data_IF_141509877006
#
_entry.id   IF_141509877006
#
_cell.length_a   1.000
_cell.length_b   1.000
_cell.length_c   1.000
_cell.angle_alpha   90.00
_cell.angle_beta   90.00
_cell.angle_gamma   90.00
#
_symmetry.space_group_name_H-M   'P 1'
#
loop_
_entity.id
_entity.type
_entity.pdbx_description
1 polymer ?
#
# COMPACT_ATOMS: atom_id res chain seq x y z
N UNK A 1 61.12 22.90 26.41
CA UNK A 1 60.73 22.94 25.16
C UNK A 1 58.99 21.86 25.50
N UNK A 2 58.20 22.75 25.80
CA UNK A 2 56.60 21.75 26.27
C UNK A 2 56.20 20.95 24.44
N UNK A 3 55.90 20.19 24.42
CA UNK A 3 54.93 19.16 23.59
C UNK A 3 54.37 18.49 23.96
N UNK A 4 52.76 18.59 23.42
CA UNK A 4 51.56 18.11 24.37
C UNK A 4 51.48 16.50 23.77
N UNK A 5 51.38 15.98 24.88
CA UNK A 5 50.33 14.75 25.27
C UNK A 5 49.13 14.26 24.76
N UNK A 6 48.91 13.63 23.47
CA UNK A 6 47.85 13.47 23.08
C UNK A 6 46.92 12.98 23.78
N UNK A 7 46.06 13.65 24.02
CA UNK A 7 44.50 13.06 24.55
C UNK A 7 43.56 12.22 23.44
N UNK A 8 44.12 10.86 23.39
CA UNK A 8 42.92 10.05 22.39
C UNK A 8 41.57 10.10 23.45
N UNK A 9 40.59 10.70 23.58
CA UNK A 9 39.15 10.51 23.71
C UNK A 9 38.71 9.41 22.77
N UNK A 10 38.65 8.11 23.42
CA UNK A 10 38.06 6.96 23.09
C UNK A 10 36.34 7.22 23.20
N UNK A 11 35.90 8.21 22.55
CA UNK A 11 34.69 8.32 22.45
C UNK A 11 33.90 7.12 21.73
N UNK A 12 34.09 6.11 22.38
CA UNK A 12 32.81 4.47 22.07
C UNK A 12 31.54 4.69 22.39
N UNK A 13 30.76 6.30 21.96
CA UNK A 13 29.36 5.95 21.77
C UNK A 13 29.11 4.60 20.79
N UNK A 14 29.36 3.58 20.90
CA UNK A 14 28.59 2.84 20.58
C UNK A 14 27.22 2.55 20.85
N UNK A 15 26.50 3.88 20.42
CA UNK A 15 24.90 3.29 20.67
C UNK A 15 24.41 2.39 19.88
N UNK A 16 24.10 1.29 20.97
CA UNK A 16 23.42 0.73 20.87
C UNK A 16 22.08 0.71 19.81
N UNK A 17 21.81 0.96 18.76
CA UNK A 17 20.40 1.65 18.15
C UNK A 17 20.20 -0.28 18.12
N UNK A 18 19.89 -0.92 19.41
CA UNK A 18 19.28 -2.13 19.14
C UNK A 18 17.36 -1.39 19.33
N UNK A 19 17.27 -1.49 17.66
CA UNK A 19 16.16 -1.00 17.54
C UNK A 19 15.17 -1.74 17.56
N UNK A 20 14.53 -2.40 18.96
CA UNK A 20 13.31 -2.83 19.51
C UNK A 20 12.48 -2.98 18.45
N UNK A 21 11.90 -4.35 17.89
CA UNK A 21 11.61 -4.78 16.91
C UNK A 21 10.15 -4.90 17.67
N UNK A 22 9.52 -3.99 16.55
CA UNK A 22 8.14 -3.83 16.65
C UNK A 22 7.30 -5.45 16.57
N UNK A 23 6.50 -6.20 17.19
CA UNK A 23 5.87 -7.41 17.05
C UNK A 23 4.81 -6.75 16.41
N UNK A 24 3.63 -8.22 15.98
CA UNK A 24 2.69 -7.81 15.36
C UNK A 24 1.31 -7.82 16.46
N UNK A 25 0.70 -6.93 16.48
CA UNK A 25 -0.46 -6.86 17.21
C UNK A 25 -1.21 -8.09 17.46
N UNK A 26 -1.94 -8.53 18.72
CA UNK A 26 -2.28 -9.50 18.17
C UNK A 26 -3.74 -9.82 17.68
N UNK A 27 -4.28 -8.74 17.94
CA UNK A 27 -6.14 -8.40 17.01
C UNK A 27 -5.78 -7.61 15.89
N UNK A 28 -6.74 -7.91 14.84
CA UNK A 28 -6.23 -7.27 13.35
C UNK A 28 -7.15 -5.91 13.69
N UNK A 29 -7.66 -5.38 14.44
CA UNK A 29 -8.49 -3.98 15.07
C UNK A 29 -7.25 -2.91 15.25
N UNK A 30 -6.25 -2.65 14.13
CA UNK A 30 -5.67 -1.75 14.31
C UNK A 30 -4.68 -0.86 13.50
N UNK A 31 -4.46 0.35 14.02
CA UNK A 31 -4.37 1.61 12.60
C UNK A 31 -2.65 1.25 12.34
N UNK A 32 -2.16 1.00 10.89
CA UNK A 32 -1.16 1.42 10.22
C UNK A 32 -0.98 2.79 10.59
N UNK A 33 -1.63 3.60 10.30
CA UNK A 33 -0.59 5.18 10.43
C UNK A 33 -0.72 5.33 12.08
N UNK A 34 -1.13 4.69 13.21
CA UNK A 34 -0.94 5.12 15.08
C UNK A 34 0.65 3.94 14.70
N UNK A 35 0.56 3.00 14.21
CA UNK A 35 1.72 1.76 14.73
C UNK A 35 3.09 2.73 14.00
N UNK A 36 3.08 3.03 12.73
CA UNK A 36 4.47 3.75 12.08
C UNK A 36 4.50 4.93 12.69
N UNK A 37 4.17 5.74 13.88
CA UNK A 37 4.07 6.91 14.12
C UNK A 37 4.48 8.40 12.79
N UNK A 38 3.64 7.78 11.79
CA UNK A 38 3.62 8.87 10.85
C UNK A 38 2.95 10.01 10.67
N UNK A 39 3.20 11.05 10.52
CA UNK A 39 2.28 12.26 9.74
C UNK A 39 1.46 11.70 9.21
N UNK A 40 -0.35 12.17 8.92
CA UNK A 40 -0.43 11.40 8.14
C UNK A 40 -0.40 11.75 6.02
N UNK A 41 0.34 13.11 5.96
CA UNK A 41 0.82 13.01 4.70
C UNK A 41 1.57 12.39 4.10
N UNK A 42 2.62 11.39 5.13
CA UNK A 42 3.72 10.58 5.01
C UNK A 42 3.02 9.54 5.04
N UNK A 43 1.66 8.81 5.55
CA UNK A 43 1.18 7.86 5.76
C UNK A 43 0.64 7.76 4.49
N UNK A 44 -0.34 8.95 3.65
CA UNK A 44 -0.51 8.40 2.37
C UNK A 44 0.26 8.46 1.15
N UNK A 45 1.54 9.16 1.62
CA UNK A 45 2.28 8.77 0.44
C UNK A 45 3.03 7.67 0.61
N UNK A 46 3.07 7.05 1.04
CA UNK A 46 3.26 5.52 1.72
C UNK A 46 2.48 4.78 1.32
N UNK A 47 1.09 4.66 1.34
CA UNK A 47 0.03 3.86 0.71
C UNK A 47 -0.30 4.19 -0.50
N UNK A 48 0.25 5.15 -0.83
CA UNK A 48 0.40 5.58 -2.76
C UNK A 48 2.14 4.49 -2.85
N UNK A 49 2.94 4.72 -2.69
CA UNK A 49 3.93 3.96 -2.69
C UNK A 49 3.74 2.56 -2.98
N UNK A 50 3.63 2.16 -1.70
CA UNK A 50 3.01 0.23 -2.12
C UNK A 50 2.01 0.25 -2.87
N UNK A 51 0.92 0.98 -3.27
CA UNK A 51 0.06 1.24 -4.14
C UNK A 51 0.91 0.56 -5.90
N UNK A 52 1.58 1.77 -6.29
CA UNK A 52 2.33 1.72 -7.07
C UNK A 52 2.90 0.40 -7.18
N UNK A 53 3.86 0.36 -6.40
CA UNK A 53 5.05 -1.23 -6.51
C UNK A 53 4.38 -2.46 -6.76
N UNK A 54 3.14 -2.68 -5.77
CA UNK A 54 2.11 -3.74 -6.37
C UNK A 54 2.12 -3.80 -7.66
N UNK A 55 1.57 -2.93 -8.01
CA UNK A 55 0.87 -2.60 -9.47
C UNK A 55 2.21 -2.44 -10.30
N UNK A 56 3.23 -2.30 -10.01
CA UNK A 56 4.36 -2.14 -11.41
C UNK A 56 4.80 -3.83 -10.89
N UNK A 57 4.84 -4.32 -9.63
CA UNK A 57 5.49 -5.90 -10.10
C UNK A 57 4.06 -6.39 -10.52
N UNK A 58 2.92 -6.22 -11.12
CA UNK A 58 1.64 -6.95 -11.74
C UNK A 58 1.31 -8.08 -10.40
N UNK A 59 1.36 -7.45 -9.39
CA UNK A 59 0.75 -8.57 -8.47
C UNK A 59 -1.22 -8.47 -8.93
N UNK A 60 -1.81 -9.39 -9.41
CA UNK A 60 -3.33 -9.82 -9.40
C UNK A 60 -3.71 -9.45 -8.66
N UNK A 61 -4.96 -9.26 -8.22
CA UNK A 61 -5.95 -9.47 -7.12
C UNK A 61 -6.60 -10.45 -7.36
N UNK A 62 -6.02 -12.00 -6.29
CA UNK A 62 -7.06 -12.92 -6.47
C UNK A 62 -8.46 -13.15 -6.53
N UNK A 63 -9.42 -13.70 -7.27
CA UNK A 63 -10.76 -13.48 -6.81
C UNK A 63 -11.14 -14.00 -5.76
N UNK A 64 -10.57 -14.89 -4.58
CA UNK A 64 -10.98 -15.52 -3.58
C UNK A 64 -10.30 -14.36 -2.64
N UNK A 65 -9.23 -13.91 -2.85
CA UNK A 65 -8.68 -12.91 -1.94
C UNK A 65 -7.96 -14.08 -0.84
N UNK A 66 -7.38 -15.05 -1.28
CA UNK A 66 -6.35 -15.61 -0.57
C UNK A 66 -4.43 -15.17 -0.91
N UNK A 67 -4.54 -14.07 0.08
CA UNK A 67 -3.39 -13.76 0.11
C UNK A 67 -2.03 -14.80 0.08
N UNK A 68 -1.97 -16.40 0.58
CA UNK A 68 -1.47 -17.07 0.29
C UNK A 68 -1.23 -17.38 -0.95
N UNK A 69 -2.06 -17.39 -1.82
CA UNK A 69 -1.47 -17.46 -3.54
C UNK A 69 -0.97 -16.31 -4.24
N UNK A 70 -0.75 -14.98 -3.39
CA UNK A 70 0.29 -14.65 -4.20
C UNK A 70 1.50 -14.82 -4.31
N UNK A 71 2.23 -14.57 -5.40
CA UNK A 71 3.27 -15.20 -5.97
C UNK A 71 4.26 -14.12 -4.47
N UNK A 72 5.01 -15.36 -3.74
CA UNK A 72 6.19 -14.37 -2.75
C UNK A 72 7.18 -13.92 -3.17
N UNK A 73 7.68 -14.34 -4.46
CA UNK A 73 9.17 -14.10 -5.00
C UNK A 73 8.50 -12.28 -4.74
N UNK A 74 7.21 -12.05 -6.28
CA UNK A 74 6.95 -10.47 -6.16
C UNK A 74 6.68 -9.82 -5.13
N UNK A 75 6.07 -10.05 -3.92
CA UNK A 75 6.20 -9.56 -2.57
C UNK A 75 6.94 -9.00 -2.17
N UNK A 76 8.23 -9.85 -2.25
CA UNK A 76 9.62 -10.02 -1.82
C UNK A 76 10.33 -8.68 -2.60
N UNK A 77 9.69 -8.76 -3.57
CA UNK A 77 10.46 -7.39 -4.68
C UNK A 77 9.90 -6.25 -4.40
N UNK A 78 9.08 -6.46 -4.26
CA UNK A 78 7.74 -4.62 -3.60
C UNK A 78 8.35 -4.69 -1.88
N UNK A 79 8.98 -5.87 -0.89
CA UNK A 79 9.48 -5.50 0.14
C UNK A 79 10.39 -4.92 0.17
N UNK A 80 11.53 -4.95 -0.66
CA UNK A 80 12.99 -4.90 -0.82
C UNK A 80 12.84 -3.40 -1.28
N UNK A 81 11.89 -3.20 -2.13
CA UNK A 81 11.70 -1.47 -2.93
C UNK A 81 11.27 -0.79 -1.97
N UNK A 82 10.19 -1.14 -1.21
CA UNK A 82 9.17 -0.35 0.05
C UNK A 82 10.55 -0.49 1.11
N UNK A 83 11.15 -1.07 1.46
CA UNK A 83 12.30 -0.98 2.45
C UNK A 83 14.12 0.39 2.24
N UNK A 84 14.01 0.18 0.50
CA UNK A 84 14.99 1.29 -0.06
C UNK A 84 14.24 2.96 0.30
N UNK A 85 12.74 2.82 0.11
CA UNK A 85 12.20 4.27 -0.10
C UNK A 85 12.11 4.63 1.54
N UNK A 86 11.39 3.50 2.45
CA UNK A 86 10.87 4.03 3.63
C UNK A 86 12.06 2.43 4.57
N UNK A 87 13.10 3.07 5.12
CA UNK A 87 13.66 2.80 6.14
C UNK A 87 13.33 2.29 7.58
N UNK A 88 12.58 2.97 8.16
CA UNK A 88 11.81 2.68 9.04
C UNK A 88 11.04 1.31 8.90
N UNK A 89 10.70 1.00 8.11
CA UNK A 89 9.82 -0.61 8.37
C UNK A 89 11.05 -1.31 8.77
N UNK A 90 12.19 -1.66 8.45
CA UNK A 90 12.88 -2.59 8.89
C UNK A 90 12.64 -2.81 10.71
N UNK A 91 12.10 -2.23 11.07
CA UNK A 91 11.74 -1.90 12.67
C UNK A 91 10.56 -3.17 13.07
N UNK A 92 9.72 -3.11 12.13
CA UNK A 92 8.95 -4.53 11.94
C UNK A 92 9.56 -5.95 11.99
N UNK A 93 8.53 -6.42 12.70
CA UNK A 93 9.26 -7.88 13.11
C UNK A 93 8.28 -9.00 11.98
N UNK A 94 9.26 -9.66 11.19
CA UNK A 94 8.85 -10.24 9.80
C UNK A 94 8.36 -9.91 8.79
N UNK A 95 8.46 -8.17 8.67
CA UNK A 95 7.71 -7.99 7.65
C UNK A 95 6.33 -7.48 8.00
N UNK A 96 5.80 -7.95 9.13
CA UNK A 96 4.25 -7.87 9.36
C UNK A 96 3.49 -6.48 8.95
N UNK A 97 4.17 -5.21 8.43
CA UNK A 97 3.59 -4.18 8.65
C UNK A 97 3.39 -4.09 7.46
N UNK A 98 4.55 -4.28 5.89
CA UNK A 98 4.20 -4.51 4.70
C UNK A 98 3.24 -5.69 4.29
N UNK A 99 3.08 -6.63 4.81
CA UNK A 99 2.14 -7.42 4.70
C UNK A 99 1.03 -7.14 4.94
N UNK A 100 0.31 -6.38 5.87
CA UNK A 100 -1.02 -5.92 6.26
C UNK A 100 -1.54 -4.49 4.86
N UNK A 101 0.11 -3.78 4.80
CA UNK A 101 -0.38 -2.54 3.91
C UNK A 101 -0.33 -3.72 2.39
N UNK A 102 -0.09 -4.22 2.23
CA UNK A 102 0.09 -4.87 1.15
C UNK A 102 -1.79 -5.70 0.65
N UNK A 103 -2.15 -6.61 2.17
CA UNK A 103 -3.12 -7.29 1.74
C UNK A 103 -4.28 -6.47 2.11
N UNK A 104 -4.61 -5.17 2.52
CA UNK A 104 -5.00 -3.75 2.31
C UNK A 104 -5.20 -3.77 1.37
N UNK A 105 -4.44 -3.25 0.58
CA UNK A 105 -4.25 -2.70 -1.12
C UNK A 105 -5.00 -3.58 -1.74
N UNK A 106 -4.65 -4.95 -1.94
CA UNK A 106 -4.98 -6.17 -2.86
C UNK A 106 -6.50 -6.21 -2.48
N UNK A 107 -7.19 -6.43 -1.32
CA UNK A 107 -8.46 -6.59 -0.87
C UNK A 107 -9.42 -5.09 -1.36
N UNK A 108 -8.94 -3.86 -0.95
CA UNK A 108 -9.73 -2.63 -2.41
C UNK A 108 -9.70 -2.75 -3.16
N UNK A 109 -8.80 -2.92 -4.19
CA UNK A 109 -8.36 -3.44 -5.60
C UNK A 109 -9.32 -4.61 -5.97
N UNK A 110 -9.97 -5.10 -5.28
CA UNK A 110 -10.61 -6.33 -5.71
C UNK A 110 -12.07 -5.79 -5.40
N UNK A 111 -12.58 -5.12 -4.26
CA UNK A 111 -13.70 -4.14 -3.87
C UNK A 111 -13.88 -2.92 -4.87
N UNK A 112 -13.00 -2.21 -5.21
CA UNK A 112 -13.32 -1.44 -6.49
C UNK A 112 -13.79 -2.35 -8.23
N UNK A 113 -12.91 -3.71 -8.25
CA UNK A 113 -13.35 -4.07 -9.25
C UNK A 113 -14.60 -4.64 -9.07
N UNK A 114 -15.11 -5.51 -7.94
CA UNK A 114 -16.63 -5.88 -7.82
C UNK A 114 -17.66 -4.73 -7.99
N UNK A 115 -17.04 -3.56 -7.29
CA UNK A 115 -18.36 -2.19 -7.34
C UNK A 115 -18.43 -1.86 -9.09
N UNK A 116 -17.40 -1.52 -9.73
CA UNK A 116 -17.55 -1.57 -11.03
C UNK A 116 -17.94 -2.54 -12.10
N UNK A 117 -18.05 -3.72 -11.86
CA UNK A 117 -18.26 -4.68 -12.79
C UNK A 117 -20.45 -5.11 -12.34
N UNK A 118 -20.93 -4.72 -10.65
CA UNK A 118 -21.83 -4.39 -10.21
C UNK A 118 -23.04 -3.45 -11.12
N UNK A 119 -21.99 -2.17 -11.33
CA UNK A 119 -22.62 -0.86 -12.02
C UNK A 119 -22.63 -0.92 -13.67
N UNK A 120 -21.68 -1.99 -14.26
CA UNK A 120 -21.32 -2.41 -15.61
C UNK A 120 -22.72 -3.33 -15.74
N UNK A 121 -23.12 -4.01 -14.90
CA UNK A 121 -24.46 -5.70 -15.15
C UNK A 121 -25.55 -4.34 -14.80
N UNK A 122 -25.75 -3.62 -13.74
CA UNK A 122 -27.29 -2.70 -13.78
C UNK A 122 -27.32 -1.37 -14.81
N UNK A 123 -26.26 -1.28 -15.33
CA UNK A 123 -26.50 -0.70 -16.71
C UNK A 123 -26.88 -1.21 -17.63
N UNK A 124 -26.20 -2.98 -18.24
CA UNK A 124 -26.61 -3.22 -18.97
C UNK A 124 -28.33 -4.05 -18.94
N UNK A 125 -28.41 -4.04 -17.65
CA UNK A 125 -29.83 -4.61 -17.31
C UNK A 125 -31.20 -3.02 -17.43
N UNK A 126 -30.87 -1.89 -16.71
CA UNK A 126 -31.40 -0.99 -17.05
C UNK A 126 -31.79 -0.20 -18.93
N UNK A 127 -31.60 -0.96 -19.90
CA UNK A 127 -32.22 -0.58 -21.26
C UNK A 127 -32.34 0.24 -21.65
N UNK A 128 -31.52 1.31 -21.85
CA UNK A 128 -31.50 2.67 -22.75
C UNK A 128 -32.66 2.35 -23.56
N UNK A 129 -33.96 2.05 -23.86
CA UNK A 129 -34.78 2.87 -24.73
C UNK A 129 -34.39 4.06 -25.20
N UNK A 130 -33.70 4.47 -25.83
CA UNK A 130 -33.54 5.45 -26.74
C UNK A 130 -34.19 5.90 -27.60
N UNK A 131 -35.32 6.67 -26.99
CA UNK A 131 -36.78 6.59 -27.94
C UNK A 131 -35.86 8.31 -28.60
N UNK A 132 -35.40 7.99 -30.16
CA UNK A 132 -35.20 9.44 -30.45
C UNK A 132 -35.86 9.78 -31.29
N UNK A 133 -36.96 10.39 -30.50
CA UNK A 133 -38.01 11.44 -31.29
C UNK A 133 -37.29 11.96 -32.30
N UNK A 134 -36.59 12.11 -33.40
CA UNK A 134 -36.83 12.57 -34.47
C UNK A 134 -37.95 12.69 -35.40
N UNK A 135 -38.84 14.07 -34.42
CA UNK A 135 -39.56 14.79 -35.29
C UNK A 135 -39.10 15.88 -35.82
N UNK A 136 -39.23 15.34 -37.16
CA UNK A 136 -39.06 15.96 -38.31
C UNK A 136 -40.69 15.75 -38.29
N UNK A 137 -41.05 17.03 -38.48
CA UNK A 137 -42.33 17.37 -38.99
C UNK A 137 -42.20 19.13 -39.51
N UNK A 138 -42.03 18.96 -41.16
CA UNK A 138 -41.97 19.72 -41.90
C UNK A 138 -43.60 19.83 -42.75
N UNK A 139 -44.10 21.53 -42.47
CA UNK A 139 -45.14 21.36 -42.94
C UNK A 139 -45.74 23.15 -42.72
N UNK A 140 -45.20 23.69 -44.03
CA UNK A 140 -45.64 23.94 -45.10
C UNK A 140 -47.07 25.09 -44.54
N UNK A 141 -47.04 26.19 -44.33
CA UNK A 141 -47.44 27.51 -45.20
C UNK A 141 -47.64 28.39 -44.51
#
# INVERSE_FOLDING_TARGET
MLEAAAERRDDSSSEEHTSKLIPRPPNEKFSLEKYSGWKRPKYLAFRRDIRRLITEAQIKSTSTGDFRRVDHKKLGLVYKAAYAIYPSLKRFEDNWFLDVAARRTLQNRRRGIRRSQKKLLAAANSGEESHDESEEDEAMD
#
